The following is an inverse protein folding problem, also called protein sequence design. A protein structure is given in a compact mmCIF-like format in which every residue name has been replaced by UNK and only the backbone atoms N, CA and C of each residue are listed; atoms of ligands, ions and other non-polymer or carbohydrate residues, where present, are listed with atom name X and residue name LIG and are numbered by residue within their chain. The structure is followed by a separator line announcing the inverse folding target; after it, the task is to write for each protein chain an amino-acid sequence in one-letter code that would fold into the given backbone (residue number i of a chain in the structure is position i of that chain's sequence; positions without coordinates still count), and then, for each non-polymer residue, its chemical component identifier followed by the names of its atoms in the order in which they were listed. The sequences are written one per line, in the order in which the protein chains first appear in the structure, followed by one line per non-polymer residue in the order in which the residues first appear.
data_IF_568357778184
#
_entry.id   IF_568357778184
#
_cell.length_a   1.000
_cell.length_b   1.000
_cell.length_c   1.000
_cell.angle_alpha   90.00
_cell.angle_beta   90.00
_cell.angle_gamma   90.00
#
_symmetry.space_group_name_H-M   'P 1'
#
loop_
_entity.id
_entity.type
_entity.pdbx_description
1 polymer ?
#
# COMPACT_ATOMS: atom_id res chain seq x y z
N UNK A 1 -2.38 -15.03 -10.10
CA UNK A 1 -1.00 -15.86 -10.63
C UNK A 1 -0.71 -14.16 -10.55
N UNK A 2 1.07 -14.85 -11.12
CA UNK A 2 1.96 -13.40 -11.47
C UNK A 2 2.30 -12.26 -10.34
N UNK A 3 1.88 -12.71 -8.81
CA UNK A 3 1.97 -11.24 -8.23
C UNK A 3 1.36 -10.59 -7.57
N UNK A 4 -0.14 -10.92 -8.57
CA UNK A 4 -1.11 -9.99 -8.32
C UNK A 4 -1.97 -10.76 -7.84
N UNK A 5 -3.21 -9.74 -7.57
CA UNK A 5 -4.43 -10.60 -6.55
C UNK A 5 -5.35 -11.52 -7.53
N UNK A 6 -5.71 -12.03 -6.36
CA UNK A 6 -6.56 -13.30 -7.64
C UNK A 6 -8.00 -13.09 -8.13
N UNK A 7 -8.20 -11.92 -7.70
CA UNK A 7 -9.21 -11.36 -8.30
C UNK A 7 -9.01 -10.18 -8.65
N UNK A 8 -9.72 -9.72 -9.96
CA UNK A 8 -9.66 -8.95 -11.01
C UNK A 8 -9.83 -7.42 -10.49
N UNK A 9 -10.71 -7.37 -9.73
CA UNK A 9 -10.72 -6.04 -9.12
C UNK A 9 -12.03 -5.90 -7.91
N UNK A 10 -11.53 -5.52 -6.87
CA UNK A 10 -12.66 -5.63 -5.69
C UNK A 10 -12.22 -3.89 -5.08
N UNK A 11 -13.20 -2.73 -5.83
CA UNK A 11 -13.52 -1.93 -5.22
C UNK A 11 -13.62 -1.00 -3.84
N UNK A 12 -14.69 -2.01 -3.38
CA UNK A 12 -15.03 -1.60 -1.99
C UNK A 12 -13.59 -2.42 -1.07
N UNK A 13 -13.25 -3.28 -1.25
CA UNK A 13 -11.61 -3.64 -0.47
C UNK A 13 -10.74 -2.64 -0.79
N UNK A 14 -10.70 -2.22 -1.47
CA UNK A 14 -9.50 -1.05 -1.92
C UNK A 14 -9.88 0.27 -1.23
N UNK A 15 -10.89 0.42 -1.35
CA UNK A 15 -11.72 1.88 -0.81
C UNK A 15 -11.37 1.75 0.61
N UNK A 16 -11.53 0.58 1.27
CA UNK A 16 -11.43 0.51 2.86
C UNK A 16 -9.82 0.50 3.21
N UNK A 17 -9.00 -0.19 2.42
CA UNK A 17 -7.68 -0.58 2.55
C UNK A 17 -7.15 1.32 2.62
N UNK A 18 -7.37 1.92 1.33
CA UNK A 18 -7.16 3.40 1.37
C UNK A 18 -7.40 3.88 3.00
N UNK A 19 -8.91 3.65 3.26
CA UNK A 19 -9.30 4.39 4.71
C UNK A 19 -8.73 4.11 5.73
N UNK A 20 -8.24 2.94 6.29
CA UNK A 20 -7.88 2.16 7.52
C UNK A 20 -6.19 2.69 7.19
N UNK A 21 -5.37 2.54 6.18
CA UNK A 21 -4.14 2.82 6.16
C UNK A 21 -3.75 4.22 6.09
N UNK A 22 -4.51 4.74 5.68
CA UNK A 22 -4.75 6.80 5.58
C UNK A 22 -5.07 7.49 6.95
N UNK A 23 -6.42 6.82 7.38
CA UNK A 23 -7.33 7.80 8.31
C UNK A 23 -7.00 7.06 9.87
N UNK A 24 -5.75 6.73 10.55
CA UNK A 24 -5.41 6.31 11.55
C UNK A 24 -5.08 7.52 12.07
N UNK A 25 -5.05 8.75 12.00
CA UNK A 25 -5.02 9.76 12.97
C UNK A 25 -5.25 10.12 14.06
N UNK A 26 -4.22 9.76 15.11
CA UNK A 26 -4.13 10.10 16.71
C UNK A 26 -3.96 11.38 16.92
N UNK A 27 -3.59 11.83 15.60
CA UNK A 27 -2.43 13.77 15.69
C UNK A 27 -2.69 13.81 14.24
N UNK A 28 -3.22 15.46 13.99
CA UNK A 28 -2.83 15.75 12.27
C UNK A 28 -1.58 16.08 11.44
N UNK A 29 -0.65 15.73 12.66
CA UNK A 29 1.10 16.09 11.88
C UNK A 29 1.61 14.79 11.69
N UNK A 30 0.91 13.05 12.17
CA UNK A 30 1.25 11.71 12.11
C UNK A 30 0.93 11.23 11.04
N UNK A 31 1.49 10.12 10.32
CA UNK A 31 1.01 9.84 8.67
C UNK A 31 1.58 8.26 9.18
N UNK A 32 0.85 7.57 9.00
CA UNK A 32 0.49 5.84 9.02
C UNK A 32 2.02 5.39 7.83
N UNK A 33 2.61 4.15 8.61
CA UNK A 33 3.63 3.18 8.23
C UNK A 33 2.95 2.23 7.00
N UNK A 34 2.99 2.15 5.76
CA UNK A 34 3.17 0.74 5.08
C UNK A 34 4.20 -0.05 4.64
N UNK A 35 4.18 -0.76 5.42
CA UNK A 35 5.53 -1.91 5.28
C UNK A 35 4.73 -2.85 4.61
N UNK A 36 6.06 -3.37 3.01
CA UNK A 36 5.69 -4.56 2.16
C UNK A 36 6.64 -5.09 2.10
N UNK A 37 6.60 -5.96 1.27
CA UNK A 37 7.78 -6.76 0.32
C UNK A 37 8.04 -6.48 -0.79
N UNK A 38 8.89 -6.28 -1.25
CA UNK A 38 9.37 -5.90 -2.92
C UNK A 38 8.26 -6.56 -4.10
N UNK A 39 8.21 -7.81 -3.59
CA UNK A 39 7.39 -8.28 -4.75
C UNK A 39 5.90 -7.56 -4.96
N UNK A 40 5.30 -7.24 -3.25
CA UNK A 40 4.20 -6.77 -3.28
C UNK A 40 4.09 -5.05 -3.42
N UNK A 41 5.34 -4.56 -3.58
CA UNK A 41 5.47 -3.08 -4.01
C UNK A 41 6.03 -3.08 -5.69
N UNK A 42 6.36 -4.38 -6.36
CA UNK A 42 6.08 -4.41 -7.71
C UNK A 42 4.77 -4.67 -8.23
N UNK A 43 3.94 -5.27 -7.73
CA UNK A 43 2.81 -5.73 -7.70
C UNK A 43 1.81 -4.35 -8.49
N UNK A 44 2.22 -3.49 -7.50
CA UNK A 44 0.82 -2.18 -8.06
C UNK A 44 1.92 -1.42 -8.53
N UNK A 45 0.73 -0.84 -9.83
CA UNK A 45 0.74 -0.31 -10.89
C UNK A 45 1.84 1.00 -10.43
N UNK A 46 2.48 1.67 -11.19
CA UNK A 46 3.20 2.58 -10.63
C UNK A 46 2.55 3.86 -10.87
N UNK A 47 1.52 4.16 -11.35
CA UNK A 47 0.81 5.10 -11.26
C UNK A 47 0.25 5.37 -9.36
N UNK A 48 0.13 4.52 -9.17
CA UNK A 48 -0.01 4.30 -7.35
C UNK A 48 1.11 4.25 -6.32
N UNK A 49 2.09 4.02 -6.89
CA UNK A 49 3.49 3.80 -6.04
C UNK A 49 3.64 5.12 -5.99
N UNK A 50 4.50 6.13 -5.20
CA UNK A 50 4.28 5.64 -3.44
C UNK A 50 2.73 6.02 -3.35
N UNK A 51 1.86 4.68 -2.08
CA UNK A 51 0.56 5.53 -1.86
C UNK A 51 0.74 6.43 -1.51
N UNK A 52 0.10 7.23 -1.58
CA UNK A 52 -0.14 9.04 -1.09
C UNK A 52 -0.71 8.92 -0.03
N UNK A 53 -0.29 9.95 1.10
CA UNK A 53 -0.79 10.08 2.39
C UNK A 53 0.03 9.05 3.79
N UNK A 54 0.87 8.22 2.66
CA UNK A 54 1.52 7.26 3.84
C UNK A 54 3.02 6.65 3.61
N UNK A 55 3.64 6.77 4.98
CA UNK A 55 4.87 6.57 4.66
C UNK A 55 5.32 5.05 4.13
N UNK A 56 5.74 4.91 2.67
CA UNK A 56 6.13 4.01 2.38
C UNK A 56 7.41 3.09 2.73
N UNK A 57 7.12 1.61 3.14
CA UNK A 57 8.48 1.20 3.47
C UNK A 57 8.70 -0.28 2.64
N UNK A 58 9.48 -0.67 1.62
CA UNK A 58 9.97 -1.62 1.22
C UNK A 58 11.02 -2.50 1.92
N UNK A 59 10.75 -3.54 2.12
CA UNK A 59 11.52 -4.52 2.97
C UNK A 59 12.37 -5.20 1.42
N UNK A 60 13.52 -5.28 1.31
CA UNK A 60 14.32 -6.64 0.35
C UNK A 60 15.38 -6.59 0.93
N UNK A 61 16.11 -8.34 0.69
CA UNK A 61 17.61 -8.84 0.99
C UNK A 61 18.33 -7.80 -0.48
N UNK A 62 17.86 -7.94 -1.57
CA UNK A 62 18.64 -7.65 -2.84
C UNK A 62 18.62 -6.52 -2.87
N UNK A 63 19.71 -5.56 -3.21
CA UNK A 63 20.47 -4.27 -3.31
C UNK A 63 19.26 -3.56 -4.18
#
# INVERSE_FOLDING_TARGET
KDGQLPWKSLPEDMKRFKKITTGGHCNDNVKNVCIMGRKTWESIPERFRPLRDRINVVISSTT
#
